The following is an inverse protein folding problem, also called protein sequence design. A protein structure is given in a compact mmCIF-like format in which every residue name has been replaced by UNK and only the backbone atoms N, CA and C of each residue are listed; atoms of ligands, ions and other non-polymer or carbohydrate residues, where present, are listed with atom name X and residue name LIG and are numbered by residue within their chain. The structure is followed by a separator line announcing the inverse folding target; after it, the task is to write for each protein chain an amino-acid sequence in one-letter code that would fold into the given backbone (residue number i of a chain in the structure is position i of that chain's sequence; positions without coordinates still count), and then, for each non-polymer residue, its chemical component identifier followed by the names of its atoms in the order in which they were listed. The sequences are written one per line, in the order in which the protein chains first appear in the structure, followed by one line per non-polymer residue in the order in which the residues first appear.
data_IF_736707690910
#
_entry.id   IF_736707690910
#
_cell.length_a   1.000
_cell.length_b   1.000
_cell.length_c   1.000
_cell.angle_alpha   90.00
_cell.angle_beta   90.00
_cell.angle_gamma   90.00
#
_symmetry.space_group_name_H-M   'P 1'
#
loop_
_entity.id
_entity.type
_entity.pdbx_description
1 polymer ?
#
# COMPACT_ATOMS: atom_id res chain seq x y z
N UNK A 1 -22.89 -37.00 50.97
CA UNK A 1 -22.54 -36.31 50.14
C UNK A 1 -23.57 -34.99 49.60
N UNK A 2 -22.58 -33.75 49.84
CA UNK A 2 -23.67 -32.53 49.16
C UNK A 2 -23.25 -32.44 48.27
N UNK A 3 -25.07 -32.05 47.46
CA UNK A 3 -25.73 -31.88 46.26
C UNK A 3 -24.59 -30.48 45.63
N UNK A 4 -24.08 -30.92 44.87
CA UNK A 4 -23.48 -29.48 44.05
C UNK A 4 -24.83 -29.18 43.61
N UNK A 5 -24.83 -27.51 43.80
CA UNK A 5 -26.25 -26.80 43.68
C UNK A 5 -26.00 -26.51 42.01
N UNK A 6 -27.53 -26.57 40.82
CA UNK A 6 -27.19 -26.06 40.09
C UNK A 6 -27.20 -24.81 39.88
N UNK A 7 -26.03 -24.39 38.43
CA UNK A 7 -25.72 -23.16 38.07
C UNK A 7 -27.25 -22.32 38.22
N UNK A 8 -27.81 -20.85 38.84
CA UNK A 8 -29.13 -20.48 39.05
C UNK A 8 -28.75 -19.60 37.66
N UNK A 9 -28.09 -19.06 37.26
CA UNK A 9 -28.06 -18.32 36.04
C UNK A 9 -26.91 -18.75 34.52
N UNK A 10 -27.25 -20.25 34.37
CA UNK A 10 -26.21 -20.24 33.46
C UNK A 10 -25.47 -19.03 32.19
N UNK A 11 -26.08 -18.13 31.90
CA UNK A 11 -25.85 -17.30 30.67
C UNK A 11 -24.51 -16.26 31.16
N UNK A 12 -24.54 -15.91 32.21
CA UNK A 12 -23.37 -15.48 32.88
C UNK A 12 -22.15 -16.24 33.32
N UNK A 13 -21.97 -17.28 32.51
CA UNK A 13 -20.34 -18.06 32.67
C UNK A 13 -19.87 -17.48 31.65
N UNK A 14 -18.79 -16.29 31.97
CA UNK A 14 -17.85 -15.86 31.04
C UNK A 14 -16.44 -16.06 31.18
N UNK A 15 -15.64 -15.91 30.37
CA UNK A 15 -14.17 -16.34 30.39
C UNK A 15 -13.62 -14.86 29.62
N UNK A 16 -12.95 -14.78 30.24
CA UNK A 16 -11.63 -13.29 29.41
C UNK A 16 -10.69 -14.34 28.85
N UNK A 17 -10.06 -13.77 28.17
CA UNK A 17 -8.21 -14.24 27.92
C UNK A 17 -7.79 -12.83 27.37
N UNK A 18 -6.71 -12.54 27.47
CA UNK A 18 -6.16 -11.15 26.97
C UNK A 18 -5.02 -11.84 26.11
N UNK A 19 -4.74 -11.58 24.81
CA UNK A 19 -3.23 -11.59 24.28
C UNK A 19 -2.84 -10.74 23.17
N UNK A 20 -1.30 -10.55 24.02
CA UNK A 20 -0.59 -9.65 23.11
C UNK A 20 -0.10 -10.23 21.84
N UNK A 21 0.01 -9.48 20.71
CA UNK A 21 0.44 -9.76 19.43
C UNK A 21 1.10 -8.37 18.95
N UNK A 22 2.05 -8.93 17.92
CA UNK A 22 2.81 -8.27 16.97
C UNK A 22 1.74 -7.81 15.80
N UNK A 23 1.37 -6.67 15.70
CA UNK A 23 0.54 -6.16 14.47
C UNK A 23 1.40 -5.53 13.52
N UNK A 24 2.40 -5.82 12.52
CA UNK A 24 3.16 -4.86 11.99
C UNK A 24 2.78 -4.59 10.58
N UNK A 25 3.01 -3.39 9.67
CA UNK A 25 2.44 -3.43 8.10
C UNK A 25 3.94 -3.76 7.52
N UNK A 26 3.90 -4.44 6.74
CA UNK A 26 5.45 -4.59 5.34
C UNK A 26 5.28 -4.08 4.40
N UNK A 27 5.74 -2.70 3.88
CA UNK A 27 5.95 -1.48 3.49
C UNK A 27 6.79 -1.74 1.83
N UNK A 28 6.32 -2.45 0.95
CA UNK A 28 7.27 -2.72 0.11
C UNK A 28 6.94 -2.62 -1.62
N UNK A 29 8.18 -1.85 -2.12
CA UNK A 29 7.90 -1.40 -3.38
C UNK A 29 8.39 -2.51 -4.41
N UNK A 30 7.86 -2.32 -5.62
CA UNK A 30 7.50 -3.28 -6.89
C UNK A 30 7.91 -2.58 -8.01
N UNK A 31 9.03 -2.97 -9.14
CA UNK A 31 8.86 -2.76 -10.49
C UNK A 31 9.09 -3.68 -11.51
N UNK A 32 8.73 -3.35 -12.49
CA UNK A 32 9.14 -4.07 -13.69
C UNK A 32 10.56 -4.12 -14.49
N UNK A 33 11.05 -5.31 -14.81
CA UNK A 33 12.08 -4.56 -16.02
C UNK A 33 11.32 -5.06 -17.55
N UNK A 34 11.34 -3.78 -18.11
CA UNK A 34 11.03 -3.98 -19.34
C UNK A 34 11.91 -3.54 -20.47
N UNK A 35 11.79 -4.56 -21.73
CA UNK A 35 12.94 -4.74 -23.03
C UNK A 35 11.96 -4.01 -24.01
N UNK A 36 12.61 -3.24 -24.77
CA UNK A 36 11.88 -2.88 -26.42
C UNK A 36 13.15 -2.36 -27.09
N UNK A 37 12.45 -2.54 -28.93
CA UNK A 37 13.53 -2.17 -29.92
C UNK A 37 13.38 -0.54 -29.50
N UNK A 38 13.92 0.26 -30.32
CA UNK A 38 14.12 2.03 -30.64
C UNK A 38 12.87 1.77 -31.21
N UNK A 39 12.23 2.79 -30.54
CA UNK A 39 10.94 3.51 -31.30
C UNK A 39 9.88 2.71 -30.45
N UNK A 40 9.77 1.39 -29.79
CA UNK A 40 9.01 0.67 -29.04
C UNK A 40 8.15 1.56 -27.60
N UNK A 41 6.88 1.55 -27.37
CA UNK A 41 6.16 1.78 -26.39
C UNK A 41 6.37 0.42 -25.51
N UNK A 42 6.78 0.42 -24.34
CA UNK A 42 6.50 -0.81 -23.21
C UNK A 42 5.70 0.02 -22.12
N UNK A 43 5.00 -0.89 -21.55
CA UNK A 43 4.52 -0.89 -19.97
C UNK A 43 5.24 -1.54 -19.10
N UNK A 44 5.40 -0.84 -17.90
CA UNK A 44 5.88 -0.54 -16.58
C UNK A 44 5.14 -0.93 -15.66
N UNK A 45 4.88 -1.67 -14.55
CA UNK A 45 4.18 -1.77 -13.67
C UNK A 45 4.89 -1.33 -12.44
N UNK A 46 4.57 -0.64 -11.59
CA UNK A 46 5.26 0.16 -10.62
C UNK A 46 4.19 0.13 -9.58
N UNK A 47 4.29 0.24 -8.42
CA UNK A 47 3.92 0.32 -6.95
C UNK A 47 4.28 -0.37 -5.75
N UNK A 48 3.40 -0.21 -4.97
CA UNK A 48 3.86 -1.11 -3.73
C UNK A 48 2.34 -2.09 -2.88
N UNK A 49 2.46 -2.67 -2.00
CA UNK A 49 1.95 -3.35 -1.54
C UNK A 49 2.09 -3.79 -0.01
N UNK A 50 1.19 -4.37 1.15
CA UNK A 50 1.15 -4.38 2.15
C UNK A 50 1.08 -5.49 2.30
N UNK A 51 2.59 -6.48 3.04
CA UNK A 51 3.13 -7.96 2.88
C UNK A 51 2.40 -8.38 4.27
N UNK A 52 2.19 -7.52 5.20
CA UNK A 52 2.26 -7.63 6.61
C UNK A 52 0.73 -7.63 7.01
N UNK A 53 0.18 -7.94 8.26
CA UNK A 53 -1.19 -8.22 8.67
C UNK A 53 -1.75 -7.07 9.11
N UNK A 54 -0.95 -5.91 9.73
CA UNK A 54 -1.73 -4.11 9.74
C UNK A 54 -1.95 -3.32 8.67
N UNK A 55 -2.78 -3.41 8.64
CA UNK A 55 -3.47 -2.36 7.74
C UNK A 55 -2.67 -0.57 7.87
N UNK A 56 -2.30 0.32 6.35
CA UNK A 56 -2.06 1.28 6.38
C UNK A 56 -2.58 2.68 6.05
N UNK A 57 -2.79 3.11 6.96
CA UNK A 57 -3.52 4.31 6.57
C UNK A 57 -3.39 5.66 7.64
N UNK A 58 -3.64 6.65 6.78
CA UNK A 58 -3.13 8.39 7.58
C UNK A 58 -4.36 8.97 7.40
N UNK A 59 -5.54 7.93 8.50
CA UNK A 59 -6.65 7.71 9.07
C UNK A 59 -7.42 9.31 9.16
N UNK A 60 -6.36 10.24 9.88
CA UNK A 60 -6.46 11.60 10.42
C UNK A 60 -5.99 12.68 9.03
N UNK A 61 -5.39 12.27 8.58
CA UNK A 61 -5.23 13.50 7.58
C UNK A 61 -5.24 13.81 6.53
N UNK A 62 -6.12 12.53 5.89
CA UNK A 62 -6.62 11.83 4.17
C UNK A 62 -5.44 11.99 2.98
N UNK A 63 -4.31 12.17 3.48
CA UNK A 63 -2.81 12.39 2.92
C UNK A 63 -2.44 10.92 2.30
N UNK A 64 -2.06 10.87 1.22
CA UNK A 64 -1.45 9.92 0.45
C UNK A 64 -0.45 8.81 1.52
N UNK A 65 -0.85 7.51 1.38
CA UNK A 65 0.23 7.00 2.26
C UNK A 65 1.51 6.83 2.09
N UNK A 66 0.96 6.79 0.59
CA UNK A 66 2.84 6.84 -0.20
C UNK A 66 2.62 7.07 -1.70
N UNK A 67 3.61 7.24 -1.80
CA UNK A 67 4.33 7.88 -3.52
C UNK A 67 4.93 7.10 -4.06
N UNK A 68 5.08 6.84 -5.33
CA UNK A 68 6.11 6.14 -6.31
C UNK A 68 6.92 7.25 -7.14
N UNK A 69 8.41 7.60 -6.85
CA UNK A 69 8.54 8.33 -7.77
C UNK A 69 9.45 6.91 -8.73
N UNK A 70 9.34 7.78 -10.50
CA UNK A 70 9.80 6.82 -11.60
C UNK A 70 10.87 8.00 -12.16
N UNK A 71 11.75 7.41 -12.08
CA UNK A 71 12.91 8.05 -13.04
C UNK A 71 12.80 7.78 -14.51
N UNK A 72 12.25 8.74 -15.38
CA UNK A 72 12.48 8.43 -17.07
C UNK A 72 13.74 8.09 -17.30
N UNK A 73 14.16 7.09 -18.00
CA UNK A 73 15.41 6.91 -18.26
C UNK A 73 15.59 7.84 -19.56
N UNK A 74 17.25 7.75 -19.28
CA UNK A 74 17.13 9.05 -20.70
C UNK A 74 17.16 8.45 -22.10
N UNK A 75 16.49 9.27 -23.11
CA UNK A 75 15.89 8.72 -24.40
C UNK A 75 15.17 8.17 -24.53
N UNK A 76 13.97 8.66 -23.43
CA UNK A 76 12.29 7.83 -23.11
C UNK A 76 12.15 8.95 -22.78
N UNK A 77 10.54 8.43 -23.57
CA UNK A 77 9.40 9.81 -22.88
C UNK A 77 8.40 8.96 -22.14
N UNK A 78 7.63 9.41 -21.64
CA UNK A 78 6.30 8.41 -20.95
C UNK A 78 4.85 9.06 -21.75
N UNK A 79 4.66 7.87 -22.61
CA UNK A 79 3.48 7.83 -23.37
C UNK A 79 2.27 7.88 -22.55
N UNK A 80 2.09 7.59 -21.50
CA UNK A 80 0.28 7.39 -20.72
C UNK A 80 1.27 7.32 -19.23
N UNK A 81 0.18 7.64 -18.58
CA UNK A 81 0.57 7.70 -16.85
C UNK A 81 -0.83 7.21 -16.07
N UNK A 82 -1.06 7.16 -15.53
CA UNK A 82 -2.13 6.67 -14.34
C UNK A 82 -2.86 8.37 -13.96
N UNK A 83 -4.18 8.45 -13.58
CA UNK A 83 -4.66 9.74 -13.34
C UNK A 83 -4.02 10.53 -12.11
N UNK A 84 -3.26 9.56 -11.38
CA UNK A 84 -2.61 10.61 -10.06
C UNK A 84 -1.39 10.67 -10.15
N UNK A 85 -0.38 10.29 -11.47
CA UNK A 85 0.46 10.41 -11.41
C UNK A 85 1.13 12.09 -11.96
N UNK A 86 1.85 12.62 -12.16
CA UNK A 86 2.41 14.42 -12.35
C UNK A 86 3.90 14.05 -12.80
N UNK A 87 4.25 14.82 -13.79
CA UNK A 87 5.67 15.46 -13.95
C UNK A 87 6.29 15.87 -13.48
N UNK A 88 7.48 15.87 -12.93
CA UNK A 88 8.01 16.47 -12.14
C UNK A 88 9.38 16.64 -12.54
N UNK A 89 10.50 17.83 -11.88
CA UNK A 89 11.82 17.66 -12.14
C UNK A 89 12.57 17.01 -11.65
N UNK A 90 13.76 16.82 -11.63
CA UNK A 90 14.77 15.93 -11.16
C UNK A 90 14.62 16.99 -9.09
N UNK A 91 14.69 17.59 -9.06
CA UNK A 91 14.24 18.62 -7.98
C UNK A 91 13.04 18.56 -7.54
N UNK A 92 11.82 17.69 -8.19
CA UNK A 92 10.37 17.70 -7.34
C UNK A 92 9.90 19.32 -8.04
N UNK A 93 10.25 19.83 -8.49
CA UNK A 93 9.04 20.91 -9.28
C UNK A 93 8.41 20.40 -9.61
N UNK A 94 7.07 20.85 -10.36
CA UNK A 94 5.68 20.40 -11.10
C UNK A 94 6.47 20.84 -12.66
N UNK A 95 6.62 19.92 -13.28
CA UNK A 95 6.52 20.20 -15.18
C UNK A 95 5.14 19.53 -15.27
N UNK A 96 5.03 19.90 -16.59
CA UNK A 96 3.38 19.94 -17.02
C UNK A 96 4.09 18.84 -18.31
N UNK A 97 3.06 17.81 -17.95
CA UNK A 97 3.46 16.11 -18.57
C UNK A 97 3.62 16.65 -20.23
N UNK A 98 4.25 16.37 -20.91
CA UNK A 98 4.16 17.32 -22.53
C UNK A 98 3.07 16.14 -23.43
N UNK A 99 2.20 17.26 -23.88
CA UNK A 99 0.96 16.51 -24.04
C UNK A 99 1.38 16.31 -25.73
N UNK A 100 0.66 14.89 -26.15
CA UNK A 100 0.46 14.75 -27.31
C UNK A 100 -1.23 14.66 -27.57
#
# INVERSE_FOLDING_TARGET
PAARGVDLEPGDNEQEAEFRTANTADFMAYGDEASGAAGATVTARLGFHNDGPAWIGRIRSGGSVAAVDFTVPQGATVTSAPKGCRGVTAEGAYREDRKT
#
